data_IF_921841941366
#
_entry.id   IF_921841941366
#
_cell.length_a   1.000
_cell.length_b   1.000
_cell.length_c   1.000
_cell.angle_alpha   90.00
_cell.angle_beta   90.00
_cell.angle_gamma   90.00
#
_symmetry.space_group_name_H-M   'P 1'
#
loop_
_entity.id
_entity.type
_entity.pdbx_description
1 polymer ?
#
# COMPACT_ATOMS: atom_id res chain seq x y z
N UNK A 1 -15.51 22.91 2.29
CA UNK A 1 -14.08 22.73 1.89
C UNK A 1 -13.30 22.66 3.14
N UNK A 2 -13.60 22.48 4.50
CA UNK A 2 -13.10 21.75 5.90
C UNK A 2 -12.80 20.65 6.09
N UNK A 3 -14.15 19.93 5.26
CA UNK A 3 -14.31 18.95 5.42
C UNK A 3 -13.37 17.70 4.88
N UNK A 4 -12.93 18.09 3.60
CA UNK A 4 -11.72 17.38 2.84
C UNK A 4 -10.64 17.14 3.89
N UNK A 5 -10.46 18.19 4.09
CA UNK A 5 -9.44 18.73 4.91
C UNK A 5 -9.13 18.01 6.04
N UNK A 6 -10.03 17.73 6.96
CA UNK A 6 -10.09 16.44 8.09
C UNK A 6 -10.52 15.37 7.63
N UNK A 7 -10.84 15.10 6.78
CA UNK A 7 -10.30 13.43 6.57
C UNK A 7 -9.20 13.32 6.02
N UNK A 8 -8.28 14.15 5.43
CA UNK A 8 -6.94 14.20 4.48
C UNK A 8 -6.38 13.75 6.13
N UNK A 9 -6.33 14.56 7.02
CA UNK A 9 -5.60 14.79 8.10
C UNK A 9 -6.02 13.09 9.20
N UNK A 10 -7.03 12.87 9.00
CA UNK A 10 -7.40 11.47 9.54
C UNK A 10 -6.47 10.21 8.73
N UNK A 11 -6.55 10.58 7.83
CA UNK A 11 -6.01 9.07 7.11
C UNK A 11 -4.43 9.45 7.15
N UNK A 12 -3.89 10.47 7.41
CA UNK A 12 -2.81 10.49 7.81
C UNK A 12 -2.10 10.12 8.92
N UNK A 13 -2.88 10.41 9.97
CA UNK A 13 -2.60 10.18 11.58
C UNK A 13 -2.63 8.37 11.48
N UNK A 14 -3.77 8.05 10.50
CA UNK A 14 -3.88 6.29 10.88
C UNK A 14 -3.16 5.32 9.83
N UNK A 15 -2.86 6.42 9.20
CA UNK A 15 -1.43 6.31 8.28
C UNK A 15 0.12 6.10 9.06
N UNK A 16 0.47 7.11 10.12
CA UNK A 16 0.90 6.95 11.09
C UNK A 16 1.39 6.03 12.04
N UNK A 17 -0.02 5.87 12.63
CA UNK A 17 -0.21 4.84 13.48
C UNK A 17 0.19 3.30 12.95
N UNK A 18 -0.55 3.06 11.48
CA UNK A 18 0.12 2.11 11.17
C UNK A 18 1.33 1.45 11.01
N UNK A 19 2.09 2.85 10.71
CA UNK A 19 3.63 2.35 10.40
C UNK A 19 4.07 2.45 11.58
N UNK A 20 3.87 2.44 12.58
CA UNK A 20 4.59 3.16 14.02
C UNK A 20 4.07 1.20 14.31
N UNK A 21 3.01 0.40 14.26
CA UNK A 21 2.70 -0.77 14.43
C UNK A 21 3.93 -1.74 13.61
N UNK A 22 3.46 -1.44 12.78
CA UNK A 22 4.81 -2.22 11.43
C UNK A 22 5.77 -2.40 11.46
N UNK A 23 6.38 -0.91 12.68
CA UNK A 23 7.96 -0.94 12.54
C UNK A 23 8.04 -1.46 14.20
N UNK A 24 7.15 -2.20 15.52
CA UNK A 24 7.14 -2.79 16.29
C UNK A 24 7.07 -3.69 16.33
N UNK A 25 6.07 -4.79 15.34
CA UNK A 25 5.44 -6.06 15.26
C UNK A 25 6.95 -6.68 14.14
N UNK A 26 7.06 -6.22 13.20
CA UNK A 26 8.00 -6.67 12.33
C UNK A 26 9.53 -5.93 12.15
N UNK A 27 9.78 -4.74 12.98
CA UNK A 27 11.13 -4.45 13.13
C UNK A 27 12.16 -3.99 11.56
N UNK A 28 12.77 -4.31 11.16
CA UNK A 28 13.60 -3.86 9.81
C UNK A 28 13.22 -5.12 8.76
N UNK A 29 12.17 -5.98 9.35
CA UNK A 29 12.06 -7.05 8.13
C UNK A 29 10.98 -6.84 6.86
N UNK A 30 10.35 -5.73 7.37
CA UNK A 30 9.63 -5.04 6.28
C UNK A 30 9.99 -4.04 5.83
N UNK A 31 10.03 -3.79 4.50
CA UNK A 31 10.64 -2.78 3.79
C UNK A 31 9.52 -1.86 3.11
N UNK A 32 9.05 -0.66 3.94
CA UNK A 32 7.75 0.30 3.41
C UNK A 32 8.46 1.51 2.46
N UNK A 33 7.93 2.16 1.36
CA UNK A 33 8.35 2.78 0.74
C UNK A 33 7.28 3.94 0.26
N UNK A 34 7.53 5.19 0.66
CA UNK A 34 6.10 6.27 0.24
C UNK A 34 6.34 6.14 -1.38
N UNK A 35 5.33 6.55 -2.00
CA UNK A 35 5.23 6.88 -3.18
C UNK A 35 3.87 7.94 -3.15
N UNK A 36 3.95 8.75 -4.05
CA UNK A 36 3.20 9.84 -4.59
C UNK A 36 2.14 9.47 -5.24
N UNK A 37 0.64 8.73 -5.55
CA UNK A 37 -0.27 8.98 -5.65
C UNK A 37 -0.20 9.69 -7.53
N UNK A 38 0.56 11.06 -7.87
CA UNK A 38 0.71 11.62 -8.66
C UNK A 38 1.96 10.97 -9.58
N UNK A 39 3.02 10.19 -9.09
CA UNK A 39 3.92 9.84 -9.70
C UNK A 39 3.72 8.13 -10.04
N UNK A 40 2.91 8.18 -11.38
CA UNK A 40 2.41 7.07 -11.90
C UNK A 40 3.59 6.05 -12.11
N UNK A 41 4.25 6.42 -12.81
CA UNK A 41 5.94 5.97 -13.07
C UNK A 41 6.25 4.85 -11.84
N UNK A 42 6.67 5.74 -10.93
CA UNK A 42 7.05 4.93 -9.44
C UNK A 42 6.21 4.10 -9.38
N UNK A 43 5.07 3.76 -9.01
CA UNK A 43 3.72 2.61 -8.80
C UNK A 43 3.93 1.60 -9.95
N UNK A 44 3.83 2.33 -11.16
CA UNK A 44 4.25 0.83 -12.23
C UNK A 44 5.96 0.36 -12.04
N UNK A 45 6.66 1.20 -11.83
CA UNK A 45 8.22 0.23 -11.12
C UNK A 45 7.98 -0.51 -10.06
N UNK A 46 7.15 -0.20 -8.89
CA UNK A 46 6.97 -0.93 -7.97
C UNK A 46 6.25 -1.82 -8.22
N UNK A 47 4.87 -2.28 -9.25
CA UNK A 47 4.45 -3.49 -9.21
C UNK A 47 4.95 -4.46 -9.94
N UNK A 48 5.78 -3.77 -11.17
CA UNK A 48 6.60 -4.46 -12.41
C UNK A 48 7.52 -5.05 -11.14
N UNK A 49 8.13 -4.47 -10.20
CA UNK A 49 9.10 -5.39 -9.33
C UNK A 49 8.32 -6.73 -8.76
N UNK A 50 7.11 -6.55 -8.15
CA UNK A 50 6.56 -7.53 -7.51
C UNK A 50 5.99 -8.46 -8.43
N UNK A 51 5.66 -8.37 -9.73
CA UNK A 51 5.40 -9.36 -10.83
C UNK A 51 6.79 -9.95 -11.40
N UNK A 52 8.20 -8.97 -11.62
CA UNK A 52 9.34 -10.02 -11.77
C UNK A 52 9.40 -11.02 -10.33
N UNK A 53 9.46 -10.72 -9.42
CA UNK A 53 9.45 -11.59 -7.73
C UNK A 53 8.17 -12.97 -8.08
N UNK A 54 7.32 -13.04 -9.13
CA UNK A 54 6.23 -13.82 -9.13
C UNK A 54 5.36 -13.94 -7.98
N UNK A 55 5.48 -12.33 -7.48
CA UNK A 55 4.08 -12.38 -6.60
C UNK A 55 2.44 -12.08 -6.72
N UNK A 56 2.70 -11.09 -8.07
CA UNK A 56 1.42 -10.63 -8.62
C UNK A 56 1.38 -10.77 -10.16
N UNK A 57 -0.02 -10.83 -10.56
CA UNK A 57 0.15 -11.24 -12.29
C UNK A 57 0.04 -10.10 -12.73
N UNK A 58 0.26 -9.96 -14.02
CA UNK A 58 -0.23 -8.78 -15.21
C UNK A 58 -1.55 -7.77 -14.95
N UNK A 59 -2.31 -9.28 -14.98
CA UNK A 59 -3.72 -8.41 -14.53
C UNK A 59 -4.16 -7.74 -13.29
N UNK A 60 -3.65 -8.16 -12.38
CA UNK A 60 -3.29 -7.59 -11.13
C UNK A 60 -2.75 -5.55 -11.36
N UNK A 61 -1.46 -6.10 -12.11
CA UNK A 61 -0.85 -4.58 -12.29
C UNK A 61 -1.92 -3.78 -12.89
N UNK A 62 -2.80 -4.36 -13.96
CA UNK A 62 -3.65 -3.37 -14.79
C UNK A 62 -4.81 -3.07 -13.83
N UNK A 63 -5.33 -3.74 -12.96
CA UNK A 63 -6.14 -3.59 -11.57
C UNK A 63 -6.13 -2.53 -11.12
N UNK A 64 -5.13 -2.56 -10.78
CA UNK A 64 -4.03 -1.48 -9.53
C UNK A 64 -4.18 0.06 -10.05
N UNK A 65 -3.66 -0.16 -11.22
CA UNK A 65 -3.36 1.50 -11.67
C UNK A 65 -4.48 1.92 -12.30
N UNK A 66 -5.96 1.33 -12.47
CA UNK A 66 -6.99 1.56 -13.14
C UNK A 66 -7.98 2.54 -11.92
N UNK A 67 -7.99 1.06 -10.84
CA UNK A 67 -8.91 1.40 -9.80
C UNK A 67 -8.32 1.84 -7.69
N UNK A 68 -6.83 1.67 -8.17
CA UNK A 68 -6.61 1.60 -6.58
C UNK A 68 -5.16 2.69 -6.37
N UNK A 69 -5.17 3.33 -7.19
CA UNK A 69 -4.20 4.29 -7.75
C UNK A 69 -4.84 5.92 -6.42
N UNK A 70 -4.99 5.44 -5.37
CA UNK A 70 -5.37 6.86 -4.80
C UNK A 70 -4.77 7.58 -3.51
N UNK A 71 -5.10 8.40 -2.91
CA UNK A 71 -4.34 8.96 -1.27
C UNK A 71 -4.80 7.88 -0.35
N UNK A 72 -3.87 7.61 -0.23
CA UNK A 72 -3.88 6.32 1.13
C UNK A 72 -3.79 4.90 0.92
N UNK A 73 -3.39 4.69 -0.61
CA UNK A 73 -3.29 3.47 -0.92
C UNK A 73 -2.08 2.36 -0.27
N UNK A 74 -2.13 1.81 -0.04
CA UNK A 74 -1.43 0.60 0.79
C UNK A 74 -0.96 -0.64 -0.26
N UNK A 75 0.12 -1.17 -0.30
CA UNK A 75 0.49 -2.05 -0.97
C UNK A 75 1.69 -2.75 -0.57
N UNK A 76 0.99 -4.39 0.33
CA UNK A 76 1.68 -5.43 0.71
C UNK A 76 1.81 -6.05 0.06
N UNK A 77 3.58 -6.24 -0.78
CA UNK A 77 4.13 -7.04 -1.30
C UNK A 77 3.24 -7.11 -3.05
N UNK A 78 2.88 -6.15 -3.65
CA UNK A 78 2.57 -5.64 -4.50
C UNK A 78 0.60 -5.90 -4.87
N UNK A 79 -0.15 -6.54 -3.37
CA UNK A 79 -1.35 -6.87 -3.49
C UNK A 79 -1.98 -5.55 -2.67
N UNK A 80 -3.01 -4.95 -2.63
CA UNK A 80 -3.59 -3.65 -2.49
C UNK A 80 -4.46 -3.96 -0.75
N UNK A 81 -4.01 -3.33 0.07
CA UNK A 81 -4.69 -3.09 1.19
C UNK A 81 -5.81 -2.74 1.01
N UNK A 82 -7.29 -2.96 1.06
CA UNK A 82 -8.80 -2.20 1.10
C UNK A 82 -8.88 -2.19 2.08
N UNK A 83 -8.67 -2.42 3.60
CA UNK A 83 -8.95 -1.89 4.24
C UNK A 83 -7.70 -2.40 5.61
N UNK A 84 -6.99 -1.46 6.41
CA UNK A 84 -6.04 -2.17 7.03
C UNK A 84 -6.28 -2.95 8.36
N UNK A 85 -7.71 -3.77 8.74
CA UNK A 85 -8.24 -4.89 9.50
C UNK A 85 -7.35 -6.30 8.45
N UNK A 86 -7.54 -6.12 7.18
CA UNK A 86 -6.90 -7.09 6.48
C UNK A 86 -6.05 -7.44 6.52
N UNK A 87 -4.70 -6.48 6.93
CA UNK A 87 -3.19 -6.43 7.45
C UNK A 87 -2.73 -8.33 7.10
N UNK A 88 -3.16 -8.72 8.56
CA UNK A 88 -2.66 -10.06 9.01
C UNK A 88 -3.11 -11.58 7.91
N UNK A 89 -4.34 -10.73 7.36
CA UNK A 89 -4.60 -11.61 6.26
C UNK A 89 -3.80 -11.72 5.11
N UNK A 90 -3.28 -10.82 4.27
CA UNK A 90 -2.67 -10.68 3.37
C UNK A 90 -1.09 -11.38 4.09
N UNK A 91 -0.47 -10.87 4.63
CA UNK A 91 0.82 -11.09 5.50
C UNK A 91 0.84 -12.82 5.59
N UNK A 92 -0.02 -13.56 6.13
CA UNK A 92 -0.46 -15.01 5.98
C UNK A 92 -0.90 -15.80 4.47
N UNK A 93 -0.82 -15.07 3.86
CA UNK A 93 -1.24 -15.63 2.74
C UNK A 93 -0.18 -15.34 1.75
N UNK A 94 1.09 -14.32 2.35
CA UNK A 94 2.65 -13.96 1.65
C UNK A 94 3.94 -14.77 2.43
N UNK A 95 3.46 -15.62 3.32
CA UNK A 95 4.18 -16.42 4.04
C UNK A 95 4.09 -17.82 3.78
#
# INVERSE_FOLDING_TARGET
MSDEFKHLEKGRSELGEFYLELKEQYGDEVSITYMDPRNISMIVGYLVKQKQKGRIAWLDILKHLCFHVKLNAIFINGYYLENTDDFDKIVSETS
#
